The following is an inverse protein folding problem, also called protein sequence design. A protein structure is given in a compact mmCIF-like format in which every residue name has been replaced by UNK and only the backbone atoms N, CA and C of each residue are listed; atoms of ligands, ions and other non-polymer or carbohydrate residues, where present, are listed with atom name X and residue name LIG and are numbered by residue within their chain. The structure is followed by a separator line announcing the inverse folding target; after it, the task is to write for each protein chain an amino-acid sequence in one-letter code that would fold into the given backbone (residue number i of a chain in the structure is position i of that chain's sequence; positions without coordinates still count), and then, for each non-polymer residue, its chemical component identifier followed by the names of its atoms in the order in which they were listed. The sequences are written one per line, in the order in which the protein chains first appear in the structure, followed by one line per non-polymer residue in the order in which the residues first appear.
data_IF_957782114467
#
_entry.id   IF_957782114467
#
_cell.length_a   1.000
_cell.length_b   1.000
_cell.length_c   1.000
_cell.angle_alpha   90.00
_cell.angle_beta   90.00
_cell.angle_gamma   90.00
#
_symmetry.space_group_name_H-M   'P 1'
#
loop_
_entity.id
_entity.type
_entity.pdbx_description
1 polymer ?
#
# COMPACT_ATOMS: atom_id res chain seq x y z
N UNK A 1 5.98 28.00 15.36
CA UNK A 1 6.31 28.29 13.69
C UNK A 1 5.49 27.24 13.12
N UNK A 2 6.02 25.69 13.66
CA UNK A 2 5.27 24.47 12.85
C UNK A 2 4.28 24.06 13.27
N UNK A 3 3.97 24.38 14.21
CA UNK A 3 2.08 24.61 14.58
C UNK A 3 1.53 25.10 14.11
N UNK A 4 1.75 26.30 13.99
CA UNK A 4 0.97 27.61 12.76
C UNK A 4 0.84 27.14 11.48
N UNK A 5 1.79 26.32 11.05
CA UNK A 5 2.16 26.11 9.69
C UNK A 5 1.33 25.12 9.17
N UNK A 6 1.18 24.14 10.33
CA UNK A 6 0.71 23.07 10.29
C UNK A 6 -1.15 23.39 10.68
N UNK A 7 -1.66 24.16 11.19
CA UNK A 7 -2.86 24.80 11.50
C UNK A 7 -3.20 24.97 9.95
N UNK A 8 -2.46 26.43 9.87
CA UNK A 8 -2.73 26.89 8.46
C UNK A 8 -3.22 26.24 7.71
N UNK A 9 -2.05 25.13 7.16
CA UNK A 9 -2.07 24.28 6.04
C UNK A 9 -3.46 23.24 6.05
N UNK A 10 -3.69 23.12 7.33
CA UNK A 10 -5.16 22.30 7.20
C UNK A 10 -6.15 23.02 7.03
N UNK A 11 -6.34 24.73 8.09
CA UNK A 11 -7.53 25.54 7.37
C UNK A 11 -7.70 26.09 6.05
N UNK A 12 -6.44 25.75 5.06
CA UNK A 12 -6.44 25.85 4.07
C UNK A 12 -7.45 24.92 3.26
N UNK A 13 -6.64 23.98 3.43
CA UNK A 13 -7.50 22.40 3.50
C UNK A 13 -8.49 21.78 3.27
N UNK A 14 -9.37 22.40 4.16
CA UNK A 14 -10.75 22.27 5.11
C UNK A 14 -11.64 22.79 4.06
N UNK A 15 -11.50 23.70 3.29
CA UNK A 15 -12.93 24.37 2.48
C UNK A 15 -12.57 23.27 0.99
N UNK A 16 -11.51 23.02 0.76
CA UNK A 16 -10.63 22.24 -0.27
C UNK A 16 -11.39 21.16 -0.51
N UNK A 17 -11.37 20.42 0.75
CA UNK A 17 -11.55 18.64 1.02
C UNK A 17 -13.23 18.47 1.30
N UNK A 18 -13.79 19.49 1.10
CA UNK A 18 -15.69 19.60 1.07
C UNK A 18 -15.90 19.67 -0.24
N UNK A 19 -14.90 20.74 -1.50
CA UNK A 19 -15.28 21.16 -2.59
C UNK A 19 -14.98 20.14 -3.61
N UNK A 20 -13.29 19.70 -3.09
CA UNK A 20 -12.66 18.71 -4.01
C UNK A 20 -12.29 17.30 -2.96
N UNK A 21 -13.20 15.96 -2.99
CA UNK A 21 -13.07 15.53 -1.94
C UNK A 21 -12.05 14.37 -2.61
N UNK A 22 -11.39 14.10 -3.32
CA UNK A 22 -10.51 13.59 -4.00
C UNK A 22 -8.79 14.21 -4.07
N UNK A 23 -9.09 15.96 -2.89
CA UNK A 23 -7.98 16.68 -2.84
C UNK A 23 -7.85 15.91 -1.39
N UNK A 24 -9.62 16.17 -0.81
CA UNK A 24 -9.58 15.95 0.67
C UNK A 24 -8.85 14.43 1.11
N UNK A 25 -9.23 13.34 0.71
CA UNK A 25 -8.68 11.87 0.58
C UNK A 25 -7.52 12.31 0.21
N UNK A 26 -6.36 12.80 -0.71
CA UNK A 26 -4.73 12.75 -0.47
C UNK A 26 -4.44 13.43 0.26
N UNK A 27 -5.01 14.55 1.08
CA UNK A 27 -4.50 15.11 2.21
C UNK A 27 -5.08 14.29 3.75
N UNK A 28 -5.80 13.54 3.61
CA UNK A 28 -6.12 12.26 4.60
C UNK A 28 -5.33 11.30 4.40
N UNK A 29 -4.74 10.73 3.63
CA UNK A 29 -3.74 10.23 3.09
C UNK A 29 -2.52 10.24 3.47
N UNK A 30 -1.68 11.72 3.34
CA UNK A 30 -1.08 12.22 3.92
C UNK A 30 -0.96 12.34 5.37
N UNK A 31 -1.95 13.03 5.88
CA UNK A 31 -1.90 13.15 7.79
C UNK A 31 -2.09 11.62 8.19
N UNK A 32 -2.44 10.95 7.61
CA UNK A 32 -2.20 9.45 8.33
C UNK A 32 -1.07 8.41 7.79
N UNK A 33 0.02 8.58 7.13
CA UNK A 33 1.01 8.01 6.74
C UNK A 33 2.02 8.78 7.12
N UNK A 34 2.12 10.37 7.08
CA UNK A 34 3.56 11.18 7.35
C UNK A 34 2.98 11.35 8.53
N UNK A 35 2.06 11.32 9.13
CA UNK A 35 1.39 12.24 10.40
C UNK A 35 2.48 13.62 10.71
N UNK A 36 2.16 14.76 10.40
CA UNK A 36 2.48 15.65 10.36
C UNK A 36 2.90 16.21 11.62
N UNK A 37 1.27 16.11 12.21
CA UNK A 37 0.75 16.95 13.98
C UNK A 37 1.59 16.06 14.72
N UNK A 38 2.38 15.16 14.40
CA UNK A 38 3.49 14.21 15.55
C UNK A 38 4.84 15.08 15.60
N UNK A 39 4.85 15.56 14.23
CA UNK A 39 6.34 16.46 13.62
C UNK A 39 6.40 18.11 14.65
N UNK A 40 4.88 18.20 15.42
CA UNK A 40 5.56 20.05 15.92
C UNK A 40 5.52 19.45 17.33
N UNK A 41 5.88 20.56 17.84
CA UNK A 41 6.42 20.14 19.59
C UNK A 41 5.43 21.19 20.30
N UNK A 42 3.85 21.70 19.74
CA UNK A 42 3.56 22.74 20.59
C UNK A 42 1.84 22.30 20.52
N UNK A 43 1.11 23.49 20.89
CA UNK A 43 -0.37 22.86 20.90
C UNK A 43 -1.09 22.10 19.43
N UNK A 44 -0.32 22.03 18.39
CA UNK A 44 -0.91 21.28 17.32
C UNK A 44 -0.59 19.65 17.64
N UNK A 45 -0.08 19.07 18.35
CA UNK A 45 0.67 17.88 18.64
C UNK A 45 -0.16 17.06 18.86
N UNK A 46 -1.37 17.00 19.57
CA UNK A 46 -2.47 16.60 20.01
C UNK A 46 -3.80 16.91 19.66
N UNK A 47 -3.95 17.40 18.80
CA UNK A 47 -4.88 17.62 17.76
C UNK A 47 -5.57 17.24 16.94
N UNK A 48 -7.07 16.80 17.00
CA UNK A 48 -7.08 15.35 16.17
C UNK A 48 -7.49 15.78 14.01
N UNK A 49 -6.60 16.25 13.86
CA UNK A 49 -6.49 17.16 12.46
C UNK A 49 -6.64 16.26 11.48
N UNK A 50 -6.41 14.96 11.26
CA UNK A 50 -6.35 13.46 10.61
C UNK A 50 -8.32 13.58 10.62
N UNK A 51 -8.55 13.36 11.64
CA UNK A 51 -10.06 12.95 12.06
C UNK A 51 -10.87 14.42 11.40
N UNK A 52 -10.62 15.51 11.49
CA UNK A 52 -11.23 17.00 11.35
C UNK A 52 -11.08 16.64 9.47
N UNK A 53 -10.01 16.52 8.66
CA UNK A 53 -9.78 16.43 7.39
C UNK A 53 -10.64 15.20 7.05
N UNK A 54 -10.83 14.00 7.45
CA UNK A 54 -11.36 12.82 7.28
C UNK A 54 -13.11 13.17 7.08
N UNK A 55 -13.40 13.85 8.27
CA UNK A 55 -14.90 14.12 8.69
C UNK A 55 -15.23 15.42 7.33
N UNK A 56 -14.43 16.11 6.97
CA UNK A 56 -14.90 17.32 5.94
C UNK A 56 -14.49 16.50 4.88
N UNK A 57 -13.70 15.60 4.58
CA UNK A 57 -13.45 14.72 3.51
C UNK A 57 -15.12 13.91 2.50
N UNK A 58 -15.16 13.22 3.99
CA UNK A 58 -16.66 12.36 3.56
C UNK A 58 -17.84 13.24 3.61
N UNK A 59 -17.66 14.40 4.29
CA UNK A 59 -19.24 15.31 4.31
C UNK A 59 -18.89 15.83 2.72
N UNK A 60 -17.65 16.23 2.05
CA UNK A 60 -17.66 16.96 0.41
C UNK A 60 -18.18 15.91 -0.29
N UNK A 61 -17.60 14.43 -0.41
CA UNK A 61 -18.22 13.22 -0.33
C UNK A 61 -19.62 12.88 -0.97
N UNK A 62 -20.14 13.26 0.34
CA UNK A 62 -21.76 12.87 0.08
C UNK A 62 -22.19 14.00 -0.45
N UNK A 63 -22.09 15.40 -0.31
CA UNK A 63 -22.19 16.62 -1.25
C UNK A 63 -21.94 16.41 -2.53
N UNK A 64 -21.24 16.26 -3.07
CA UNK A 64 -20.46 15.91 -4.61
C UNK A 64 -21.27 15.14 -5.62
N UNK A 65 -21.15 15.62 -6.50
CA UNK A 65 -21.24 14.77 -7.84
C UNK A 65 -20.84 14.04 -8.45
N UNK A 66 -19.76 13.69 -7.59
CA UNK A 66 -18.87 12.32 -7.84
C UNK A 66 -19.62 11.07 -8.14
N UNK A 67 -19.08 10.23 -8.82
CA UNK A 67 -19.81 9.20 -9.46
C UNK A 67 -19.39 7.98 -7.90
N UNK A 68 -21.11 7.76 -7.31
CA UNK A 68 -20.68 6.42 -5.92
C UNK A 68 -20.74 5.50 -6.00
N UNK A 69 -20.52 5.01 -7.83
CA UNK A 69 -20.46 3.66 -8.09
C UNK A 69 -19.56 2.57 -6.99
N UNK A 70 -20.05 1.77 -6.60
CA UNK A 70 -19.15 0.43 -6.37
C UNK A 70 -18.33 -0.29 -7.10
N UNK A 71 -17.01 -0.33 -6.97
CA UNK A 71 -16.40 -1.23 -8.13
C UNK A 71 -17.11 -2.88 -8.19
N UNK A 72 -16.75 -3.27 -9.68
CA UNK A 72 -17.44 -4.29 -9.80
C UNK A 72 -16.32 -5.52 -9.34
N UNK A 73 -15.64 -5.45 -8.69
CA UNK A 73 -14.20 -6.14 -8.43
C UNK A 73 -14.82 -7.03 -6.64
N UNK A 74 -14.27 -7.85 -6.78
CA UNK A 74 -14.18 -8.52 -5.21
C UNK A 74 -13.87 -8.53 -4.36
N UNK A 75 -12.37 -7.57 -4.37
CA UNK A 75 -11.78 -7.12 -3.24
C UNK A 75 -12.42 -6.32 -2.53
N UNK A 76 -13.28 -5.02 -2.78
CA UNK A 76 -14.23 -4.01 -2.06
C UNK A 76 -15.04 -4.89 -1.21
N UNK A 77 -15.51 -6.00 -2.10
CA UNK A 77 -16.77 -6.90 -0.63
C UNK A 77 -16.39 -7.54 0.21
N UNK A 78 -14.76 -8.09 -0.10
CA UNK A 78 -13.81 -9.01 0.79
C UNK A 78 -13.93 -8.12 2.24
N UNK A 79 -13.45 -7.08 1.68
CA UNK A 79 -12.74 -5.87 2.51
C UNK A 79 -13.77 -5.35 3.28
N UNK A 80 -15.02 -5.19 2.84
CA UNK A 80 -15.96 -4.92 3.51
C UNK A 80 -16.65 -5.70 4.67
N UNK A 81 -16.75 -7.43 3.99
CA UNK A 81 -17.05 -8.25 4.88
C UNK A 81 -15.83 -8.51 5.96
N UNK A 82 -14.75 -7.80 6.16
CA UNK A 82 -13.79 -8.23 6.82
C UNK A 82 -14.07 -6.90 7.88
N UNK A 83 -14.22 -6.08 7.12
CA UNK A 83 -14.72 -4.84 8.32
C UNK A 83 -15.92 -5.07 9.10
N UNK A 84 -16.98 -5.85 8.70
CA UNK A 84 -18.02 -6.32 9.43
C UNK A 84 -17.82 -7.79 10.12
N UNK A 85 -16.96 -8.25 9.77
CA UNK A 85 -16.29 -9.36 10.92
C UNK A 85 -15.65 -8.83 12.08
N UNK A 86 -14.78 -8.03 11.89
CA UNK A 86 -13.79 -7.50 12.86
C UNK A 86 -14.78 -6.78 14.08
N UNK A 87 -16.07 -6.01 12.91
CA UNK A 87 -16.81 -5.28 13.98
C UNK A 87 -17.44 -6.04 14.52
N UNK A 88 -17.82 -7.37 14.48
CA UNK A 88 -19.05 -8.55 14.80
C UNK A 88 -18.09 -9.16 16.10
N UNK A 89 -17.24 -9.27 15.79
CA UNK A 89 -16.15 -10.13 16.76
C UNK A 89 -15.39 -9.55 17.85
N UNK A 90 -15.69 -7.75 17.94
CA UNK A 90 -14.74 -7.54 19.21
C UNK A 90 -15.52 -6.97 20.58
N UNK A 91 -17.01 -6.96 19.86
CA UNK A 91 -17.78 -7.40 21.67
C UNK A 91 -17.06 -8.83 22.04
N UNK A 92 -16.84 -9.87 21.26
CA UNK A 92 -16.51 -10.88 22.05
C UNK A 92 -15.34 -11.22 22.41
N UNK A 93 -14.69 -10.55 22.33
CA UNK A 93 -12.90 -10.31 22.50
C UNK A 93 -12.32 -10.50 23.76
N UNK A 94 -11.17 -11.10 24.17
CA UNK A 94 -10.72 -11.27 25.32
C UNK A 94 -11.18 -10.22 26.52
N UNK A 95 -10.59 -8.79 25.98
CA UNK A 95 -10.81 -7.82 26.63
C UNK A 95 -10.99 -6.31 25.45
N UNK A 96 -12.62 -6.60 25.39
CA UNK A 96 -13.68 -5.87 24.62
C UNK A 96 -12.90 -4.67 24.84
N UNK A 97 -13.13 -3.91 26.06
CA UNK A 97 -12.83 -2.44 25.96
C UNK A 97 -10.96 -2.37 25.49
N UNK A 98 -10.31 -3.11 25.52
CA UNK A 98 -8.95 -2.70 24.78
C UNK A 98 -9.37 -2.42 23.38
N UNK A 99 -10.22 -3.83 22.71
CA UNK A 99 -9.96 -4.34 21.61
C UNK A 99 -10.58 -3.07 20.93
N UNK A 100 -11.94 -2.22 21.47
CA UNK A 100 -12.56 -1.16 20.50
C UNK A 100 -11.41 0.28 20.66
N UNK A 101 -10.62 0.39 21.53
CA UNK A 101 -9.48 1.20 20.72
C UNK A 101 -8.37 1.24 20.15
N UNK A 102 -8.46 -0.30 19.62
CA UNK A 102 -7.59 -0.89 17.87
C UNK A 102 -8.94 -0.58 17.11
N UNK A 103 -9.91 -0.92 17.16
CA UNK A 103 -10.80 -1.11 16.00
C UNK A 103 -11.29 0.47 15.57
N UNK A 104 -11.36 1.53 16.68
CA UNK A 104 -11.73 2.83 15.98
C UNK A 104 -10.64 3.77 15.67
N UNK A 105 -9.22 2.91 15.55
CA UNK A 105 -8.30 3.63 14.62
C UNK A 105 -8.73 2.83 13.52
N UNK A 106 -8.75 1.19 13.38
CA UNK A 106 -8.80 0.91 12.07
C UNK A 106 -9.46 0.46 10.97
N UNK A 107 -11.29 1.08 11.68
CA UNK A 107 -11.83 1.66 10.86
C UNK A 107 -11.84 2.80 9.82
N UNK A 108 -10.85 3.56 11.02
CA UNK A 108 -10.37 4.75 10.06
C UNK A 108 -9.89 4.83 8.58
N UNK A 109 -8.98 4.04 8.93
CA UNK A 109 -7.90 3.37 8.06
C UNK A 109 -9.12 2.44 6.75
N UNK A 110 -9.86 1.64 7.31
CA UNK A 110 -10.68 1.29 6.36
C UNK A 110 -11.54 2.35 5.64
N UNK A 111 -12.16 3.40 6.46
CA UNK A 111 -12.69 4.64 5.51
C UNK A 111 -12.09 5.01 4.55
N UNK A 112 -10.83 5.77 5.03
CA UNK A 112 -10.08 5.90 4.04
C UNK A 112 -9.99 5.66 2.88
N UNK A 113 -9.72 3.92 2.81
CA UNK A 113 -9.57 3.03 1.60
C UNK A 113 -11.13 2.73 0.52
N UNK A 114 -12.15 2.52 1.56
CA UNK A 114 -13.33 2.86 0.75
C UNK A 114 -13.20 4.61 0.08
N UNK A 115 -12.88 4.94 0.57
CA UNK A 115 -12.45 6.95 -0.05
C UNK A 115 -11.85 6.46 -1.83
N UNK A 116 -10.52 5.85 -1.48
CA UNK A 116 -10.32 5.60 -2.66
C UNK A 116 -10.96 5.23 -3.41
N UNK A 117 -11.73 3.30 -3.22
CA UNK A 117 -11.93 3.11 -4.12
C UNK A 117 -13.29 4.35 -4.82
N UNK A 118 -13.97 5.23 -4.39
CA UNK A 118 -14.63 5.93 -5.23
C UNK A 118 -14.21 7.44 -5.61
N UNK A 119 -13.23 7.37 -5.35
CA UNK A 119 -12.25 9.25 -5.44
C UNK A 119 -11.30 8.67 -7.09
N UNK A 120 -10.89 7.65 -6.81
CA UNK A 120 -9.22 7.29 -7.65
C UNK A 120 -9.67 6.43 -8.73
N UNK A 121 -10.48 7.23 -9.63
CA UNK A 121 -11.04 6.72 -10.59
C UNK A 121 -10.04 7.16 -12.44
N UNK A 122 -9.46 8.23 -12.26
CA UNK A 122 -8.73 8.49 -13.09
C UNK A 122 -6.99 8.58 -13.23
N UNK A 123 -6.51 8.52 -14.07
CA UNK A 123 -4.82 8.64 -14.12
C UNK A 123 -4.22 9.39 -13.31
N UNK A 124 -4.46 10.42 -13.39
CA UNK A 124 -4.17 12.17 -12.56
C UNK A 124 -4.48 11.68 -10.64
N UNK A 125 -5.82 10.93 -10.61
CA UNK A 125 -5.85 11.10 -9.19
C UNK A 125 -4.91 9.69 -8.33
N UNK A 126 -4.83 8.84 -9.42
CA UNK A 126 -3.83 7.95 -8.78
C UNK A 126 -2.63 7.91 -8.46
N UNK A 127 -2.04 8.47 -9.50
CA UNK A 127 -1.04 9.39 -9.63
C UNK A 127 -0.61 10.39 -8.37
N UNK A 128 -1.73 10.88 -8.26
CA UNK A 128 -1.23 11.86 -7.14
C UNK A 128 -1.30 11.12 -6.01
N UNK A 129 -2.28 10.06 -5.75
CA UNK A 129 -2.04 8.98 -4.79
C UNK A 129 -0.50 8.71 -4.29
N UNK A 130 -0.12 8.08 -5.63
CA UNK A 130 1.40 7.50 -5.29
C UNK A 130 2.76 8.35 -4.99
N UNK A 131 2.29 9.69 -5.55
CA UNK A 131 2.94 10.75 -5.06
C UNK A 131 3.03 11.26 -3.38
N UNK A 132 1.55 11.13 -2.72
CA UNK A 132 1.52 11.50 -1.70
C UNK A 132 1.98 10.01 -0.85
N UNK A 133 2.19 8.90 -1.40
CA UNK A 133 2.90 7.68 -0.65
C UNK A 133 3.96 8.41 -0.44
N UNK A 134 4.59 8.36 -1.40
CA UNK A 134 6.32 8.77 -1.69
C UNK A 134 7.09 9.68 -1.15
N UNK A 135 6.11 10.85 -1.27
CA UNK A 135 6.73 12.08 0.02
C UNK A 135 6.18 11.88 1.31
N UNK A 136 5.13 11.27 1.42
CA UNK A 136 5.04 10.81 2.82
C UNK A 136 6.16 9.65 3.57
N UNK A 137 6.38 8.71 2.93
CA UNK A 137 7.53 7.73 3.55
C UNK A 137 8.60 8.36 3.25
N UNK A 138 9.01 8.49 1.71
CA UNK A 138 10.27 9.17 1.16
C UNK A 138 10.71 10.30 2.24
N UNK A 139 10.10 11.18 3.22
CA UNK A 139 10.55 11.76 4.30
C UNK A 139 11.62 11.33 5.33
N UNK A 140 10.59 10.02 5.57
CA UNK A 140 11.39 9.64 6.83
C UNK A 140 12.74 8.76 5.88
N UNK A 141 12.45 8.17 5.31
CA UNK A 141 13.08 7.19 4.32
C UNK A 141 14.53 7.64 4.10
N UNK A 142 14.15 9.28 3.60
CA UNK A 142 15.68 10.28 3.03
C UNK A 142 16.36 10.97 4.62
N UNK A 143 15.13 11.29 5.35
CA UNK A 143 15.92 11.75 6.75
C UNK A 143 16.72 10.80 7.37
N UNK A 144 16.20 9.46 7.45
CA UNK A 144 16.96 8.06 7.93
C UNK A 144 18.11 7.93 7.34
N UNK A 145 18.07 8.27 5.96
CA UNK A 145 19.62 7.89 5.23
C UNK A 145 20.46 8.84 5.09
N UNK A 146 20.01 9.72 5.38
CA UNK A 146 21.27 10.66 5.94
C UNK A 146 21.59 10.68 7.06
N UNK A 147 20.62 10.41 8.19
CA UNK A 147 20.89 10.04 9.55
C UNK A 147 21.79 8.69 9.55
N UNK A 148 21.78 7.78 9.39
CA UNK A 148 22.52 6.60 9.06
C UNK A 148 23.88 7.12 8.35
N UNK A 149 23.90 7.94 7.59
CA UNK A 149 25.60 8.23 6.57
C UNK A 149 26.13 9.16 7.96
N UNK A 150 25.38 10.10 8.40
CA UNK A 150 26.29 11.04 9.06
C UNK A 150 26.40 10.59 10.78
N UNK A 151 25.55 9.62 11.15
CA UNK A 151 26.15 8.80 12.21
C UNK A 151 26.93 7.54 12.04
N UNK A 152 27.33 7.40 11.04
CA UNK A 152 28.27 6.22 10.93
C UNK A 152 27.52 5.40 11.48
N UNK A 153 26.13 4.85 10.81
CA UNK A 153 25.23 3.80 11.64
C UNK A 153 24.74 3.72 12.87
N UNK A 154 25.94 4.39 13.53
CA UNK A 154 25.38 3.69 15.05
C UNK A 154 24.14 3.65 16.02
N UNK A 155 23.34 4.61 15.02
CA UNK A 155 21.91 4.44 16.15
C UNK A 155 21.09 4.48 15.23
N UNK A 156 20.04 4.22 15.76
CA UNK A 156 18.81 2.94 14.95
C UNK A 156 18.08 4.12 14.67
N UNK A 157 17.01 3.79 13.27
CA UNK A 157 15.99 4.50 12.69
C UNK A 157 14.60 4.45 13.14
N UNK A 158 13.89 5.29 13.64
CA UNK A 158 12.50 4.73 14.49
C UNK A 158 11.91 5.78 13.46
N UNK A 159 10.68 5.35 13.08
CA UNK A 159 9.05 6.35 12.85
C UNK A 159 8.90 7.14 13.25
N UNK A 160 7.84 7.85 13.00
CA UNK A 160 7.01 8.86 14.04
C UNK A 160 6.50 7.99 14.46
N UNK A 161 6.40 8.83 16.12
CA UNK A 161 5.60 8.24 16.95
C UNK A 161 4.28 8.12 17.05
N UNK A 162 3.35 7.16 17.93
CA UNK A 162 2.23 6.95 17.69
C UNK A 162 1.65 6.72 16.32
N UNK A 163 2.14 6.53 15.50
CA UNK A 163 1.91 6.00 14.04
C UNK A 163 2.10 4.66 13.66
N UNK A 164 1.82 3.84 12.59
CA UNK A 164 1.62 2.54 12.38
C UNK A 164 3.31 2.10 11.93
N UNK A 165 3.91 3.33 11.29
CA UNK A 165 5.16 3.51 11.51
C UNK A 165 6.15 3.57 12.50
N UNK A 166 5.69 3.71 13.74
CA UNK A 166 6.65 4.27 14.91
C UNK A 166 7.61 2.76 14.50
N UNK A 167 8.00 2.24 15.23
CA UNK A 167 8.73 1.15 15.26
C UNK A 167 10.16 1.28 14.38
N UNK A 168 11.27 0.83 14.03
CA UNK A 168 12.16 0.93 13.18
C UNK A 168 11.78 -0.28 12.13
N UNK A 169 11.31 -2.27 12.63
CA UNK A 169 10.99 -2.63 11.58
C UNK A 169 9.96 -2.38 10.87
N UNK A 170 8.54 -1.59 11.16
CA UNK A 170 7.55 -1.44 10.57
C UNK A 170 7.95 -0.29 9.61
N UNK A 171 9.14 0.82 9.65
CA UNK A 171 9.27 1.66 9.52
C UNK A 171 10.15 1.47 7.69
N UNK A 172 11.02 0.42 8.06
CA UNK A 172 12.10 -0.20 7.32
C UNK A 172 10.70 -1.06 6.42
N UNK A 173 10.27 -2.04 6.48
CA UNK A 173 8.76 -2.37 5.51
C UNK A 173 8.30 -1.74 5.03
N UNK A 174 7.51 -0.66 5.19
CA UNK A 174 7.00 0.44 4.63
C UNK A 174 7.57 1.04 3.59
N UNK A 175 8.98 1.67 3.79
CA UNK A 175 9.91 2.17 2.88
C UNK A 175 10.53 1.04 2.31
N UNK A 176 10.42 0.07 2.22
CA UNK A 176 10.66 -1.07 1.01
C UNK A 176 9.80 -1.05 0.59
N UNK A 177 8.61 -1.44 0.65
CA UNK A 177 7.23 -1.46 0.07
C UNK A 177 7.11 -0.05 -1.01
N UNK A 178 7.56 0.94 -0.76
CA UNK A 178 7.39 2.37 -1.61
C UNK A 178 8.57 2.00 -2.77
N UNK A 179 9.58 1.89 -2.57
CA UNK A 179 10.77 1.60 -3.12
C UNK A 179 10.18 1.71 -4.58
N UNK A 180 9.55 0.48 -4.89
CA UNK A 180 9.08 -0.02 -6.82
C UNK A 180 8.38 1.11 -6.88
N UNK A 181 7.63 2.11 -6.24
CA UNK A 181 7.10 3.22 -6.74
C UNK A 181 7.94 4.19 -7.14
N UNK A 182 8.83 4.49 -6.14
CA UNK A 182 9.74 5.45 -6.30
C UNK A 182 10.49 4.99 -7.67
N UNK A 183 10.73 3.90 -8.16
CA UNK A 183 11.35 3.91 -9.21
C UNK A 183 10.22 3.41 -10.49
N UNK A 184 8.85 3.37 -10.31
CA UNK A 184 8.37 3.49 -11.60
C UNK A 184 8.22 4.89 -11.68
N UNK A 185 8.00 5.84 -10.76
CA UNK A 185 8.13 7.73 -10.84
C UNK A 185 10.02 7.93 -11.56
N UNK A 186 10.68 7.44 -11.01
CA UNK A 186 12.11 7.56 -12.27
C UNK A 186 12.26 7.22 -13.54
N UNK A 187 11.07 5.97 -13.69
CA UNK A 187 11.55 5.48 -15.04
C UNK A 187 10.07 6.35 -16.49
N UNK A 188 9.12 6.94 -15.04
CA UNK A 188 7.92 8.03 -16.27
C UNK A 188 8.85 9.13 -16.44
N UNK A 189 9.81 9.67 -15.75
CA UNK A 189 9.98 11.06 -15.38
C UNK A 189 11.17 11.65 -16.34
N UNK A 190 10.88 12.53 -17.16
CA UNK A 190 11.93 12.78 -18.42
C UNK A 190 12.77 14.18 -17.85
N UNK A 191 12.10 14.70 -17.47
CA UNK A 191 12.66 15.94 -16.59
C UNK A 191 14.22 15.83 -15.67
N UNK A 192 15.53 15.78 -15.98
CA UNK A 192 16.51 14.90 -15.41
C UNK A 192 16.30 16.09 -14.06
N UNK A 193 16.45 17.39 -13.96
CA UNK A 193 16.35 18.18 -12.96
C UNK A 193 15.19 17.42 -11.16
N UNK A 194 13.99 16.49 -11.78
CA UNK A 194 13.29 15.82 -11.03
C UNK A 194 13.74 14.49 -10.75
N UNK A 195 14.46 13.87 -11.75
CA UNK A 195 14.72 12.48 -11.84
C UNK A 195 15.92 12.14 -10.91
N UNK A 196 16.73 12.93 -11.23
CA UNK A 196 18.25 13.07 -9.98
C UNK A 196 17.52 13.32 -8.69
N UNK A 197 17.18 14.10 -8.32
CA UNK A 197 16.88 13.78 -6.67
C UNK A 197 16.27 13.13 -6.36
N UNK A 198 15.44 12.32 -7.13
CA UNK A 198 13.94 11.27 -6.93
C UNK A 198 15.16 10.08 -6.51
N UNK A 199 16.40 9.91 -7.71
CA UNK A 199 17.11 8.64 -7.91
C UNK A 199 18.26 8.85 -6.61
N UNK A 200 18.80 10.18 -5.86
CA UNK A 200 19.34 10.57 -4.54
C UNK A 200 18.20 9.85 -3.40
N UNK A 201 17.09 10.51 -3.62
CA UNK A 201 16.14 9.74 -2.28
C UNK A 201 15.90 8.23 -2.49
N UNK A 202 15.89 8.01 -3.42
CA UNK A 202 15.57 6.14 -3.47
C UNK A 202 16.95 5.32 -2.59
N UNK A 203 18.36 6.18 -3.72
CA UNK A 203 19.25 6.03 -2.32
C UNK A 203 19.53 5.70 -1.17
N UNK A 204 19.12 6.95 -0.78
CA UNK A 204 19.11 7.25 0.94
C UNK A 204 18.18 6.25 1.35
N UNK A 205 17.22 6.11 1.25
CA UNK A 205 16.05 4.98 1.10
C UNK A 205 16.20 3.46 1.68
N UNK A 206 16.81 2.94 0.90
CA UNK A 206 17.65 1.74 0.47
C UNK A 206 19.16 1.64 2.12
N UNK A 207 19.47 3.07 2.39
CA UNK A 207 20.73 3.01 3.26
C UNK A 207 19.90 2.95 4.38
N UNK A 208 18.67 4.03 4.31
CA UNK A 208 18.12 3.80 5.74
C UNK A 208 17.46 2.40 6.34
N UNK A 209 16.85 1.59 5.27
CA UNK A 209 16.67 0.12 5.68
C UNK A 209 18.05 -0.61 6.46
N UNK A 210 19.61 -0.12 6.07
CA UNK A 210 20.55 -0.91 6.79
C UNK A 210 20.14 -0.30 8.42
N UNK A 211 20.34 0.99 8.15
CA UNK A 211 20.42 2.31 9.47
C UNK A 211 19.14 2.00 10.22
N UNK A 212 18.19 1.04 10.37
CA UNK A 212 17.07 0.66 10.52
C UNK A 212 17.09 -0.55 11.61
N UNK A 213 18.05 -1.37 11.36
CA UNK A 213 18.66 -2.39 11.76
C UNK A 213 17.56 -3.92 11.84
N UNK A 214 16.78 -3.64 10.95
CA UNK A 214 15.31 -4.56 10.88
C UNK A 214 16.03 -5.71 9.92
N UNK A 215 15.91 -6.74 10.14
CA UNK A 215 16.39 -8.27 9.94
C UNK A 215 15.54 -8.19 8.76
N UNK A 216 13.98 -7.79 8.94
CA UNK A 216 12.65 -8.18 8.17
C UNK A 216 13.07 -7.07 7.04
N UNK A 217 13.23 -5.93 7.40
CA UNK A 217 13.45 -4.80 6.34
C UNK A 217 14.40 -5.44 5.31
N UNK A 218 15.59 -5.63 6.06
CA UNK A 218 16.92 -6.37 4.93
C UNK A 218 16.38 -7.25 3.90
N UNK A 219 16.01 -8.55 4.91
CA UNK A 219 15.24 -9.67 3.92
C UNK A 219 14.38 -9.34 2.85
N UNK A 220 13.02 -8.16 3.13
CA UNK A 220 11.97 -7.76 2.37
C UNK A 220 13.13 -7.32 1.21
N UNK A 221 14.02 -6.47 1.40
CA UNK A 221 14.50 -5.60 0.64
C UNK A 221 15.59 -6.55 -0.70
N UNK A 222 15.67 -7.82 0.01
CA UNK A 222 16.38 -8.53 -0.90
C UNK A 222 15.38 -9.14 -1.69
N UNK A 223 14.44 -9.80 -1.37
CA UNK A 223 13.24 -10.19 -1.96
C UNK A 223 12.64 -8.85 -3.47
N UNK A 224 12.79 -8.33 -3.10
CA UNK A 224 12.47 -6.95 -3.84
C UNK A 224 13.01 -6.48 -4.96
N UNK A 225 14.43 -6.15 -4.39
CA UNK A 225 15.53 -6.43 -5.31
C UNK A 225 16.09 -7.91 -6.57
N UNK A 226 16.04 -8.96 -5.94
CA UNK A 226 15.97 -10.74 -6.57
C UNK A 226 14.91 -10.31 -7.78
N UNK A 227 13.62 -10.05 -7.20
CA UNK A 227 12.46 -9.57 -8.27
C UNK A 227 12.55 -8.82 -9.38
N UNK A 228 12.77 -7.57 -8.92
CA UNK A 228 13.55 -6.78 -10.27
C UNK A 228 14.49 -7.01 -10.80
N UNK A 229 15.63 -7.32 -10.33
CA UNK A 229 16.82 -7.92 -11.17
C UNK A 229 16.50 -9.16 -12.00
N UNK A 230 16.08 -9.97 -11.67
CA UNK A 230 15.01 -11.60 -12.44
C UNK A 230 14.46 -11.02 -13.85
N UNK A 231 13.75 -9.80 -13.70
CA UNK A 231 12.92 -9.17 -14.71
C UNK A 231 13.59 -8.23 -15.53
N UNK A 232 14.49 -7.91 -15.01
CA UNK A 232 15.69 -6.75 -16.24
C UNK A 232 16.39 -7.60 -17.53
N UNK A 233 16.00 -6.76 -18.12
CA UNK A 233 17.05 -7.28 -19.51
C UNK A 233 18.40 -6.67 -19.04
N UNK A 234 19.07 -6.08 -18.51
CA UNK A 234 20.16 -5.53 -17.82
C UNK A 234 20.90 -6.30 -16.33
N UNK A 235 20.80 -7.46 -16.59
CA UNK A 235 21.34 -7.99 -15.31
C UNK A 235 22.28 -7.74 -14.83
N UNK A 236 23.59 -7.73 -15.90
CA UNK A 236 24.62 -7.33 -15.40
C UNK A 236 24.56 -5.92 -14.86
N UNK A 237 24.62 -4.90 -15.24
CA UNK A 237 24.28 -3.51 -15.13
C UNK A 237 23.74 -3.39 -13.46
N UNK A 238 22.31 -3.88 -13.47
CA UNK A 238 21.80 -3.92 -12.06
C UNK A 238 22.30 -4.63 -10.65
N UNK A 239 23.20 -5.63 -10.64
CA UNK A 239 23.77 -6.42 -10.40
C UNK A 239 25.00 -5.84 -10.03
N UNK A 240 25.45 -5.13 -10.41
CA UNK A 240 26.95 -4.49 -10.14
C UNK A 240 25.98 -3.13 -9.11
N UNK A 241 25.47 -2.55 -10.01
CA UNK A 241 24.63 -1.58 -8.93
C UNK A 241 24.10 -1.51 -7.72
N UNK A 242 23.23 -2.80 -7.35
CA UNK A 242 22.98 -3.70 -6.65
C UNK A 242 24.12 -3.97 -5.14
N UNK A 243 25.37 -4.42 -6.26
CA UNK A 243 26.36 -4.65 -5.20
C UNK A 243 26.85 -3.72 -4.82
N UNK A 244 27.01 -2.29 -5.25
CA UNK A 244 27.82 -1.22 -5.02
C UNK A 244 27.02 -0.64 -3.65
N UNK A 245 25.54 -0.42 -3.91
CA UNK A 245 24.86 0.41 -3.00
C UNK A 245 24.52 -0.96 -1.80
N UNK A 246 24.79 -1.99 -2.14
CA UNK A 246 24.55 -2.87 -0.69
C UNK A 246 25.52 -2.72 0.35
N UNK A 247 27.03 -2.88 -0.83
CA UNK A 247 28.12 -3.21 -0.24
C UNK A 247 28.42 -1.85 0.68
N UNK A 248 28.33 -0.68 -0.39
CA UNK A 248 28.59 0.76 0.26
C UNK A 248 27.56 1.03 2.00
N UNK A 249 26.85 0.53 1.88
CA UNK A 249 25.52 0.02 2.73
C UNK A 249 26.09 -0.56 4.02
N UNK A 250 26.51 -1.64 3.33
CA UNK A 250 27.09 -2.54 4.75
C UNK A 250 28.99 -2.34 5.60
N UNK A 251 29.33 -1.62 4.53
CA UNK A 251 30.58 -1.13 4.78
C UNK A 251 30.76 -0.10 5.58
N UNK A 252 29.61 0.71 5.78
CA UNK A 252 29.12 1.85 6.78
C UNK A 252 28.59 1.35 8.42
N UNK A 253 28.35 0.19 8.59
CA UNK A 253 27.50 -0.68 9.26
C UNK A 253 28.84 -1.10 10.43
N UNK A 254 28.54 -0.61 12.12
CA UNK A 254 29.20 -1.03 13.16
C UNK A 254 29.01 -2.53 13.15
N UNK A 255 30.13 -3.01 13.94
CA UNK A 255 30.31 -4.74 14.09
C UNK A 255 28.68 -4.60 15.14
N UNK A 256 27.93 -3.78 15.77
CA UNK A 256 27.08 -4.58 16.64
C UNK A 256 25.41 -4.31 15.34
N UNK A 257 25.69 -4.25 14.07
CA UNK A 257 24.62 -4.01 13.43
C UNK A 257 24.89 -5.61 12.70
N UNK A 258 26.41 -5.98 12.42
CA UNK A 258 26.58 -7.53 11.96
C UNK A 258 26.27 -8.63 12.78
N UNK A 259 26.58 -8.21 14.31
CA UNK A 259 26.40 -9.15 15.38
C UNK A 259 24.87 -9.62 15.43
N UNK A 260 24.03 -8.27 15.41
CA UNK A 260 22.65 -8.55 15.04
C UNK A 260 21.85 -9.36 13.80
N UNK A 261 22.85 -9.50 12.93
CA UNK A 261 22.68 -10.52 11.95
C UNK A 261 23.16 -11.85 12.21
N UNK A 262 23.97 -12.59 12.49
CA UNK A 262 24.56 -13.50 12.89
C UNK A 262 23.36 -14.18 13.60
N UNK A 263 23.17 -13.70 14.70
CA UNK A 263 21.86 -14.31 15.35
C UNK A 263 20.91 -15.14 14.57
N UNK A 264 20.83 -14.69 13.79
CA UNK A 264 19.75 -15.77 12.22
C UNK A 264 20.57 -16.91 12.74
N UNK A 265 21.75 -17.50 12.88
CA UNK A 265 22.53 -18.86 12.84
C UNK A 265 21.96 -19.22 14.41
N UNK A 266 21.34 -18.35 15.17
CA UNK A 266 20.89 -19.21 16.52
C UNK A 266 19.98 -19.33 16.98
N UNK A 267 18.90 -19.75 15.88
CA UNK A 267 17.65 -19.81 15.93
C UNK A 267 17.08 -20.00 17.14
N UNK A 268 17.80 -20.86 18.02
CA UNK A 268 17.51 -21.85 19.23
C UNK A 268 17.33 -21.11 20.07
N UNK A 269 18.44 -20.14 20.18
CA UNK A 269 18.93 -19.04 21.65
C UNK A 269 18.40 -17.77 21.21
N UNK A 270 18.00 -17.50 19.69
CA UNK A 270 17.28 -15.98 19.83
C UNK A 270 16.01 -15.64 20.66
N UNK A 271 15.83 -15.26 21.64
CA UNK A 271 14.95 -14.82 22.16
C UNK A 271 13.86 -14.18 21.48
N UNK A 272 14.29 -13.49 20.76
CA UNK A 272 13.38 -12.31 19.61
C UNK A 272 12.69 -13.70 18.97
N UNK A 273 13.29 -14.24 18.09
CA UNK A 273 12.21 -15.21 17.48
C UNK A 273 11.66 -16.41 18.00
N UNK A 274 12.13 -17.26 19.44
CA UNK A 274 10.82 -17.91 20.12
C UNK A 274 9.75 -17.12 20.78
N UNK A 275 10.10 -15.56 21.25
CA UNK A 275 8.91 -15.06 21.57
C UNK A 275 7.67 -14.82 20.11
N UNK A 276 8.46 -14.80 18.95
CA UNK A 276 7.22 -14.82 17.84
C UNK A 276 6.67 -16.64 17.72
N UNK A 277 7.27 -17.37 17.76
CA UNK A 277 7.11 -18.63 17.71
C UNK A 277 6.02 -18.91 18.64
N UNK A 278 6.09 -18.50 20.26
CA UNK A 278 5.37 -18.27 21.38
C UNK A 278 4.38 -17.34 20.91
N UNK A 279 4.27 -16.23 20.51
CA UNK A 279 3.12 -15.87 19.79
C UNK A 279 1.92 -16.20 18.97
N UNK A 280 2.85 -16.94 17.99
CA UNK A 280 2.16 -17.69 17.08
C UNK A 280 1.31 -18.83 17.63
N UNK A 281 2.27 -19.55 18.88
CA UNK A 281 1.52 -20.54 19.18
C UNK A 281 -0.05 -20.06 19.80
N UNK A 282 0.29 -19.12 20.81
CA UNK A 282 -0.85 -18.78 21.72
C UNK A 282 -2.37 -17.99 20.35
N UNK A 283 -1.49 -17.52 19.34
CA UNK A 283 -2.99 -17.30 17.94
C UNK A 283 -3.29 -17.99 17.63
N UNK A 284 -2.92 -19.20 17.36
CA UNK A 284 -3.01 -20.41 16.41
C UNK A 284 -4.16 -21.40 17.89
N UNK A 285 -3.76 -21.29 19.14
CA UNK A 285 -4.21 -21.79 19.92
C UNK A 285 -5.91 -21.79 20.49
N UNK A 286 -5.81 -20.13 20.38
CA UNK A 286 -6.86 -19.11 20.99
C UNK A 286 -7.79 -18.90 19.76
N UNK A 287 -7.66 -18.69 19.11
CA UNK A 287 -8.57 -18.97 17.49
C UNK A 287 -8.90 -20.27 17.28
N UNK A 288 -8.20 -21.61 17.42
CA UNK A 288 -9.08 -22.86 17.23
C UNK A 288 -9.84 -23.32 18.72
N UNK A 289 -9.26 -22.88 20.01
CA UNK A 289 -10.16 -23.01 20.73
C UNK A 289 -11.21 -21.85 21.05
N UNK A 290 -11.32 -21.61 20.57
CA UNK A 290 -12.61 -20.00 20.53
C UNK A 290 -13.30 -19.78 19.03
N UNK A 291 -13.10 -20.98 18.43
CA UNK A 291 -13.83 -21.03 17.01
C UNK A 291 -15.07 -20.77 16.97
N UNK A 292 -15.77 -19.63 16.28
CA UNK A 292 -15.04 -18.69 14.79
C UNK A 292 -14.49 -17.51 15.36
N UNK A 293 -14.12 -16.98 16.35
CA UNK A 293 -13.56 -15.98 17.04
C UNK A 293 -12.31 -15.71 17.57
N UNK A 294 -11.70 -14.41 17.53
CA UNK A 294 -10.53 -14.48 17.57
C UNK A 294 -10.22 -13.66 19.44
N UNK A 295 -9.14 -13.23 19.51
CA UNK A 295 -8.81 -12.78 20.76
C UNK A 295 -9.35 -10.76 21.05
N UNK A 296 -9.63 -10.51 19.80
CA UNK A 296 -10.21 -9.03 19.24
C UNK A 296 -8.89 -8.38 19.12
N UNK A 297 -8.83 -7.52 18.57
CA UNK A 297 -7.37 -6.93 18.43
C UNK A 297 -6.76 -6.67 19.24
N UNK A 298 -5.23 -6.86 19.31
CA UNK A 298 -4.05 -7.31 19.62
C UNK A 298 -4.82 -8.15 21.07
N UNK A 299 -5.52 -9.16 21.39
CA UNK A 299 -5.95 -9.75 22.34
C UNK A 299 -4.82 -10.93 22.99
N UNK A 300 -5.04 -11.07 21.83
CA UNK A 300 -3.62 -12.59 21.11
C UNK A 300 -2.25 -12.25 22.73
N UNK A 301 -2.24 -11.29 22.69
CA UNK A 301 -1.02 -10.51 23.71
C UNK A 301 -0.84 -9.62 24.86
N UNK A 302 -2.32 -10.00 25.13
CA UNK A 302 -2.60 -9.38 26.41
C UNK A 302 -2.24 -10.66 27.36
N UNK A 303 -2.15 -10.47 28.97
CA UNK A 303 -1.62 -11.77 29.95
C UNK A 303 -2.55 -12.36 30.28
N UNK A 304 -4.14 -11.90 30.01
CA UNK A 304 -5.31 -12.80 30.12
C UNK A 304 -4.78 -13.87 29.88
N UNK A 305 -4.54 -13.74 27.85
CA UNK A 305 -4.83 -14.72 26.62
C UNK A 305 -3.44 -15.45 27.16
N UNK A 306 -2.17 -14.52 26.62
CA UNK A 306 -0.88 -15.17 26.51
C UNK A 306 -0.16 -16.15 27.87
N UNK A 307 -0.50 -15.84 28.59
CA UNK A 307 -0.54 -16.73 29.96
C UNK A 307 -1.13 -17.98 30.23
N UNK A 308 -2.24 -17.32 29.91
CA UNK A 308 -3.05 -19.44 29.86
C UNK A 308 -2.54 -20.32 29.08
N UNK A 309 -2.07 -20.03 28.03
CA UNK A 309 -1.04 -20.42 27.44
C UNK A 309 0.06 -20.74 27.39
N UNK A 310 0.77 -19.95 27.54
CA UNK A 310 2.55 -19.50 28.48
C UNK A 310 2.96 -19.16 29.76
N UNK A 311 2.45 -19.84 30.70
CA UNK A 311 2.93 -19.13 31.78
C UNK A 311 4.26 -18.69 32.54
N UNK A 312 4.70 -17.72 32.78
CA UNK A 312 5.65 -17.35 33.27
C UNK A 312 6.58 -16.21 31.88
N UNK A 313 5.84 -16.61 30.46
CA UNK A 313 6.31 -16.52 29.68
C UNK A 313 6.39 -15.01 28.93
N UNK A 314 7.77 -13.71 28.90
CA UNK A 314 7.76 -12.69 28.30
C UNK A 314 6.19 -12.63 27.23
N UNK A 315 5.54 -11.65 27.21
CA UNK A 315 4.49 -11.04 26.13
C UNK A 315 5.21 -10.73 24.52
N UNK A 316 4.58 -11.31 23.91
CA UNK A 316 4.98 -10.97 22.70
C UNK A 316 3.78 -10.93 21.61
N UNK A 317 4.21 -10.01 20.48
CA UNK A 317 3.21 -9.49 19.92
C UNK A 317 3.42 -10.99 18.67
N UNK A 318 2.70 -11.07 18.06
CA UNK A 318 2.78 -12.00 17.20
C UNK A 318 3.82 -11.95 15.73
N UNK A 319 4.16 -10.08 15.03
CA UNK A 319 5.18 -9.83 14.18
C UNK A 319 5.14 -10.41 13.37
N UNK A 320 3.80 -11.03 13.05
CA UNK A 320 2.96 -11.47 11.45
C UNK A 320 1.87 -10.99 10.92
N UNK A 321 1.71 -10.38 10.22
CA UNK A 321 0.04 -10.04 9.53
C UNK A 321 -0.56 -11.21 9.41
N UNK A 322 -0.63 -12.48 9.17
CA UNK A 322 -1.26 -13.94 9.20
C UNK A 322 -1.73 -14.08 10.50
N UNK A 323 -0.74 -14.32 11.53
CA UNK A 323 -0.85 -14.68 13.00
C UNK A 323 -1.45 -13.38 13.73
N UNK A 324 -1.57 -12.18 13.26
CA UNK A 324 -1.75 -11.05 13.62
C UNK A 324 -3.50 -11.14 13.48
N UNK A 325 -4.13 -11.46 12.45
CA UNK A 325 -5.21 -11.47 11.66
C UNK A 325 -5.91 -13.01 12.44
N UNK A 326 -4.93 -14.06 12.84
CA UNK A 326 -5.93 -15.17 13.11
C UNK A 326 -5.86 -14.72 14.98
N UNK A 327 -4.98 -14.46 15.23
CA UNK A 327 -5.29 -13.77 16.97
C UNK A 327 -5.93 -13.08 17.26
N UNK A 328 -6.26 -12.11 16.44
CA UNK A 328 -7.08 -11.19 16.44
C UNK A 328 -8.43 -11.59 16.22
N UNK A 329 -8.69 -12.33 14.65
CA UNK A 329 -10.29 -12.19 14.75
C UNK A 329 -10.52 -13.89 13.90
N UNK A 330 -9.85 -14.44 14.84
CA UNK A 330 -9.90 -15.93 14.42
C UNK A 330 -9.79 -16.42 13.22
N UNK A 331 -10.17 -18.07 12.62
CA UNK A 331 -9.85 -18.44 11.23
C UNK A 331 -10.44 -17.90 10.39
N UNK A 332 -12.13 -16.93 10.79
CA UNK A 332 -13.03 -16.81 9.65
C UNK A 332 -12.19 -15.13 9.11
N UNK A 333 -11.58 -14.64 10.15
CA UNK A 333 -11.26 -13.25 9.88
C UNK A 333 -9.62 -13.22 8.57
N UNK A 334 -8.85 -14.55 9.15
CA UNK A 334 -7.76 -15.40 8.37
C UNK A 334 -8.42 -15.70 6.50
N UNK A 335 -9.65 -16.29 7.00
CA UNK A 335 -10.35 -16.66 5.43
C UNK A 335 -11.01 -15.27 5.24
N UNK A 336 -11.02 -14.65 5.13
CA UNK A 336 -11.06 -13.39 4.20
C UNK A 336 -10.29 -12.77 4.05
N UNK A 337 -8.87 -12.68 4.86
CA UNK A 337 -8.12 -12.03 4.64
C UNK A 337 -7.05 -12.50 3.59
N UNK A 338 -6.49 -13.65 3.48
CA UNK A 338 -5.79 -14.10 2.76
C UNK A 338 -6.44 -14.24 1.35
N UNK A 339 -8.01 -13.84 0.97
CA UNK A 339 -8.14 -14.45 -0.40
C UNK A 339 -7.62 -12.47 -1.16
N UNK A 340 -7.99 -11.67 -0.19
CA UNK A 340 -8.20 -10.26 -0.46
C UNK A 340 -6.30 -10.03 -1.19
N UNK A 341 -5.22 -10.89 -0.27
CA UNK A 341 -4.00 -10.37 -0.63
C UNK A 341 -3.82 -11.62 -2.01
N UNK A 342 -4.46 -12.58 -1.88
CA UNK A 342 -3.86 -13.02 -3.40
C UNK A 342 -4.42 -12.07 -4.68
N UNK A 343 -5.80 -11.95 -4.38
CA UNK A 343 -6.46 -11.41 -5.60
C UNK A 343 -5.73 -10.20 -5.81
N UNK A 344 -5.30 -9.07 -4.75
CA UNK A 344 -4.62 -8.03 -4.90
C UNK A 344 -3.06 -8.43 -5.95
N UNK A 345 -2.51 -9.58 -5.76
CA UNK A 345 -1.62 -10.04 -6.73
C UNK A 345 -1.95 -10.62 -8.30
N UNK A 346 -3.45 -11.12 -8.51
CA UNK A 346 -3.85 -11.41 -9.32
C UNK A 346 -4.16 -10.49 -10.54
N UNK A 347 -4.71 -9.29 -9.88
CA UNK A 347 -5.53 -8.35 -10.58
C UNK A 347 -4.36 -7.42 -11.23
N UNK A 348 -3.08 -7.41 -10.11
CA UNK A 348 -1.93 -6.58 -10.64
C UNK A 348 -1.72 -7.46 -12.22
N UNK A 349 -1.74 -8.70 -12.18
CA UNK A 349 -1.15 -9.89 -13.15
C UNK A 349 -1.85 -9.40 -14.16
N UNK A 350 -3.36 -9.55 -13.84
CA UNK A 350 -4.22 -9.19 -15.50
C UNK A 350 -4.32 -7.79 -15.88
N UNK A 351 -3.97 -6.61 -15.02
CA UNK A 351 -3.54 -5.34 -15.53
C UNK A 351 -2.19 -5.63 -16.16
N UNK A 352 -1.35 -6.16 -16.08
CA UNK A 352 -0.29 -6.25 -16.71
C UNK A 352 -0.38 -7.10 -17.95
N UNK A 353 -0.87 -8.05 -18.20
CA UNK A 353 -1.15 -9.02 -19.15
C UNK A 353 -2.25 -8.41 -19.79
N UNK A 354 -3.21 -7.61 -19.59
CA UNK A 354 -4.13 -6.59 -20.79
C UNK A 354 -3.33 -5.48 -21.22
N UNK A 355 -2.40 -4.71 -20.53
CA UNK A 355 -1.88 -3.68 -21.42
C UNK A 355 -0.48 -3.61 -21.60
N UNK A 356 -0.05 -5.06 -21.81
CA UNK A 356 0.91 -5.44 -22.36
C UNK A 356 1.48 -4.69 -23.74
N UNK A 357 0.68 -4.54 -24.62
CA UNK A 357 1.21 -4.60 -26.59
C UNK A 357 0.07 -3.09 -26.63
N UNK A 358 -0.31 -2.45 -25.50
CA UNK A 358 -1.31 -1.45 -25.68
C UNK A 358 -0.24 -0.12 -25.24
N UNK A 359 0.44 0.50 -26.64
CA UNK A 359 1.58 1.90 -25.82
C UNK A 359 0.80 2.74 -25.14
N UNK A 360 -0.30 2.92 -25.15
CA UNK A 360 -0.73 4.13 -24.65
C UNK A 360 -1.28 3.72 -23.26
N UNK A 361 -1.09 2.45 -22.43
CA UNK A 361 -1.27 1.99 -21.76
C UNK A 361 0.17 1.62 -20.92
N UNK A 362 0.94 2.06 -21.20
CA UNK A 362 1.93 1.26 -20.93
C UNK A 362 2.44 1.92 -19.82
N UNK A 363 2.29 3.04 -19.02
CA UNK A 363 2.29 3.21 -17.63
C UNK A 363 1.52 2.39 -16.85
N UNK A 364 0.18 2.34 -17.23
CA UNK A 364 -0.50 1.26 -16.46
C UNK A 364 0.44 -0.05 -16.10
N UNK A 365 0.46 -0.28 -16.54
CA UNK A 365 1.74 -1.91 -17.51
C UNK A 365 2.84 -1.66 -15.98
N UNK A 366 3.48 -0.34 -16.24
CA UNK A 366 4.69 -0.31 -15.51
C UNK A 366 4.38 -0.26 -13.84
N UNK A 367 3.11 0.76 -13.70
CA UNK A 367 2.31 0.39 -12.28
C UNK A 367 1.82 -0.40 -11.89
N UNK A 368 1.00 -1.32 -12.56
CA UNK A 368 1.08 -2.56 -11.96
C UNK A 368 1.54 -3.29 -11.58
N UNK A 369 3.02 -3.63 -12.42
CA UNK A 369 4.10 -4.33 -12.02
C UNK A 369 4.80 -3.87 -11.02
N UNK A 370 4.95 -2.92 -10.55
CA UNK A 370 5.58 -1.84 -9.60
C UNK A 370 4.89 -2.18 -8.30
N UNK A 371 3.69 -2.12 -8.02
CA UNK A 371 2.48 -2.36 -7.18
C UNK A 371 2.47 -3.96 -6.85
N UNK A 372 2.68 -5.03 -8.17
CA UNK A 372 2.99 -6.28 -7.59
C UNK A 372 4.03 -6.52 -6.78
N UNK A 373 5.26 -5.60 -7.47
CA UNK A 373 6.62 -5.91 -6.74
C UNK A 373 6.35 -5.17 -5.17
N UNK A 374 5.87 -4.49 -4.88
CA UNK A 374 5.35 -3.88 -3.37
C UNK A 374 4.54 -4.41 -2.75
N UNK A 375 3.98 -5.09 -2.96
CA UNK A 375 2.75 -6.54 -2.46
C UNK A 375 3.38 -7.28 -2.00
N UNK A 376 3.91 -7.97 -3.05
CA UNK A 376 5.31 -9.72 -2.36
C UNK A 376 5.92 -9.00 -1.52
N UNK A 377 6.89 -7.95 -1.64
CA UNK A 377 7.92 -7.82 -0.60
C UNK A 377 7.32 -7.56 0.92
N UNK A 378 6.15 -6.58 0.58
CA UNK A 378 5.19 -6.51 1.87
C UNK A 378 4.35 -7.98 2.70
N UNK A 379 3.80 -8.54 1.62
CA UNK A 379 3.87 -10.08 2.44
C UNK A 379 4.58 -10.85 2.69
N UNK A 380 5.70 -10.86 2.12
CA UNK A 380 6.70 -11.56 2.61
C UNK A 380 7.69 -11.26 3.99
N UNK A 381 7.62 -9.60 4.10
CA UNK A 381 8.69 -8.84 4.89
C UNK A 381 7.26 -8.82 6.40
N UNK A 382 6.14 -8.75 5.92
CA UNK A 382 4.74 -9.17 6.61
C UNK A 382 4.84 -10.48 7.39
N UNK A 383 4.70 -11.14 6.92
CA UNK A 383 5.08 -12.69 7.30
C UNK A 383 5.88 -12.45 8.92
N UNK A 384 6.79 -11.74 9.23
CA UNK A 384 7.61 -11.57 10.14
C UNK A 384 7.71 -9.92 10.18
N UNK A 385 6.07 -8.88 10.47
CA UNK A 385 5.79 -8.09 11.29
C UNK A 385 4.69 -8.12 11.40
N UNK A 386 3.67 -7.04 12.35
CA UNK A 386 2.49 -7.25 13.05
C UNK A 386 2.18 -5.35 12.11
N UNK A 387 2.00 -5.83 11.16
CA UNK A 387 1.56 -4.72 10.15
C UNK A 387 0.33 -4.85 8.69
N UNK A 388 -1.18 -5.78 9.76
CA UNK A 388 -2.10 -6.27 9.18
C UNK A 388 -3.19 -4.97 9.03
N UNK A 389 -3.09 -4.19 9.67
CA UNK A 389 -3.85 -3.12 9.61
C UNK A 389 -3.13 -1.47 8.46
N UNK A 390 -2.26 -1.96 8.27
CA UNK A 390 -1.37 -0.99 8.28
C UNK A 390 -2.15 -0.05 6.53
N UNK A 391 -1.75 0.94 6.52
CA UNK A 391 -2.72 1.61 5.43
C UNK A 391 -2.34 1.77 4.16
N UNK A 392 -0.71 1.71 4.07
CA UNK A 392 0.00 1.81 2.92
C UNK A 392 -0.30 1.05 2.12
N UNK A 393 -0.28 -0.65 2.35
CA UNK A 393 -0.35 -1.65 1.44
C UNK A 393 -1.94 -2.01 0.67
N UNK A 394 -3.19 -1.17 1.51
CA UNK A 394 -4.46 -1.24 1.71
C UNK A 394 -4.31 -0.25 0.66
N UNK A 395 -3.70 1.06 0.85
CA UNK A 395 -4.35 1.72 -0.36
C UNK A 395 -3.60 1.20 -1.55
N UNK A 396 -2.40 0.27 -1.91
CA UNK A 396 -2.34 -0.20 -3.37
C UNK A 396 -2.81 -0.87 -3.73
N UNK A 397 -3.62 -1.90 -2.91
CA UNK A 397 -4.60 -2.61 -3.20
C UNK A 397 -5.67 -1.98 -3.94
N UNK A 398 -6.66 -0.97 -3.22
CA UNK A 398 -7.12 0.16 -3.80
C UNK A 398 -7.36 0.45 -4.83
N UNK A 399 -6.18 1.08 -4.96
CA UNK A 399 -5.69 2.09 -6.37
C UNK A 399 -5.57 0.84 -7.40
N UNK A 400 -4.88 -0.44 -7.01
CA UNK A 400 -4.94 -1.72 -8.41
C UNK A 400 -6.01 -1.71 -8.80
N UNK A 401 -7.15 -2.15 -7.77
CA UNK A 401 -8.70 -2.04 -8.32
C UNK A 401 -9.03 -1.33 -9.19
N UNK A 402 -8.88 0.06 -9.06
CA UNK A 402 -9.19 1.10 -10.10
C UNK A 402 -8.61 1.33 -10.93
N UNK A 403 -7.60 1.31 -10.52
CA UNK A 403 -6.67 0.78 -11.72
C UNK A 403 -6.70 -0.04 -12.81
N UNK A 404 -7.03 -1.32 -12.84
CA UNK A 404 -8.04 -2.35 -13.17
C UNK A 404 -9.20 -2.07 -13.59
N UNK A 405 -10.11 -1.02 -13.07
CA UNK A 405 -11.24 -1.09 -13.71
C UNK A 405 -11.29 0.41 -14.70
N UNK A 406 -10.24 1.27 -14.56
CA UNK A 406 -9.85 2.36 -15.85
C UNK A 406 -9.02 1.55 -16.91
N UNK A 407 -8.59 0.48 -16.98
CA UNK A 407 -7.93 0.01 -18.24
C UNK A 407 -8.66 -0.60 -19.18
N UNK A 408 -9.51 -1.27 -18.58
CA UNK A 408 -10.45 -2.61 -19.03
C UNK A 408 -11.07 -2.08 -20.06
N UNK A 409 -12.04 -0.57 -20.21
CA UNK A 409 -12.60 -0.75 -21.32
C UNK A 409 -11.18 0.28 -22.45
N UNK A 410 -10.50 0.57 -22.06
CA UNK A 410 -9.32 1.08 -23.04
C UNK A 410 -9.10 -0.44 -24.27
N UNK A 411 -8.54 -1.15 -23.17
CA UNK A 411 -8.01 -2.61 -23.59
C UNK A 411 -9.57 -3.11 -24.43
N UNK A 412 -10.39 -2.99 -24.19
CA UNK A 412 -11.60 -3.52 -25.05
C UNK A 412 -12.16 -2.95 -26.17
N UNK A 413 -11.61 -1.30 -25.95
CA UNK A 413 -11.44 -0.90 -27.41
C UNK A 413 -10.52 -1.16 -28.19
N UNK A 414 -9.06 -1.11 -27.82
CA UNK A 414 -8.07 -1.74 -28.49
C UNK A 414 -7.91 -3.31 -29.13
N UNK A 415 -9.07 -4.57 -28.27
CA UNK A 415 -9.15 -5.60 -29.09
C UNK A 415 -9.97 -5.53 -30.39
N UNK A 416 -11.51 -4.66 -30.01
CA UNK A 416 -11.55 -4.29 -31.00
C UNK A 416 -11.37 -4.10 -32.31
N UNK A 417 -10.09 -2.87 -32.40
CA UNK A 417 -9.64 -2.46 -33.43
C UNK A 417 -8.64 -3.34 -33.88
N UNK A 418 -8.16 -4.48 -33.43
CA UNK A 418 -7.57 -5.43 -34.19
C UNK A 418 -8.56 -6.77 -34.67
N UNK A 419 -9.97 -7.22 -34.11
CA UNK A 419 -10.73 -8.27 -34.21
C UNK A 419 -10.96 -7.30 -35.99
N UNK A 420 -11.53 -6.40 -36.00
CA UNK A 420 -12.22 -6.09 -37.38
C UNK A 420 -11.09 -5.86 -38.27
N UNK A 421 -10.63 -7.39 -39.78
CA UNK A 421 -10.19 -7.42 -40.51
C UNK A 421 -10.43 -5.83 -41.67
N UNK A 422 -9.01 -4.65 -41.32
CA UNK A 422 -8.82 -4.07 -42.44
C UNK A 422 -9.26 -4.88 -43.71
N UNK A 423 -10.07 -4.90 -44.68
CA UNK A 423 -10.17 -4.66 -45.52
C UNK A 423 -9.77 -3.64 -46.68
N UNK A 424 -8.64 -3.18 -46.67
CA UNK A 424 -8.19 -2.42 -47.20
C UNK A 424 -7.41 -3.52 -48.49
N UNK A 425 -8.86 -3.22 -49.38
CA UNK A 425 -8.17 -3.54 -50.78
C UNK A 425 -9.67 -4.19 -51.75
N UNK A 426 -10.77 -4.03 -51.14
CA UNK A 426 -11.57 -4.16 -52.19
C UNK A 426 -12.18 -2.50 -52.54
N UNK A 427 -12.29 -2.75 -54.07
CA UNK A 427 -12.53 -1.68 -54.96
C UNK A 427 -13.76 -1.34 -54.38
N UNK A 428 -14.22 0.26 -54.21
CA UNK A 428 -15.09 0.29 -54.12
C UNK A 428 -16.57 -0.33 -55.31
N UNK A 429 -17.60 -1.22 -55.11
CA UNK A 429 -18.51 -1.66 -55.56
C UNK A 429 -19.59 0.00 -55.43
N UNK A 430 -19.31 0.44 -57.61
CA UNK A 430 -19.93 1.54 -57.65
C UNK A 430 -21.55 1.04 -57.19
N UNK A 431 -22.09 1.73 -56.58
CA UNK A 431 -23.55 1.76 -56.40
C UNK A 431 -24.50 2.52 -57.63
N UNK A 432 -24.51 1.70 -58.84
CA UNK A 432 -25.36 2.45 -59.27
C UNK A 432 -26.80 2.47 -58.91
N UNK A 433 -27.17 3.18 -59.05
CA UNK A 433 -28.34 4.03 -59.23
C UNK A 433 -28.98 3.66 -59.99
N UNK A 434 -30.43 2.77 -59.85
CA UNK A 434 -31.50 2.34 -61.07
C UNK A 434 -31.55 3.72 -61.86
N UNK A 435 -31.18 4.00 -63.19
CA UNK A 435 -31.89 5.25 -64.13
C UNK A 435 -33.07 4.36 -64.67
N UNK A 436 -34.17 5.25 -64.54
CA UNK A 436 -35.37 4.86 -65.33
C UNK A 436 -36.79 4.73 -64.49
N UNK A 437 -37.08 6.40 -64.21
CA UNK A 437 -38.54 6.36 -64.69
C UNK A 437 -38.64 7.88 -65.27
N UNK A 438 -39.44 7.17 -66.32
CA UNK A 438 -39.71 8.23 -67.50
C UNK A 438 -41.09 8.87 -67.18
N UNK A 439 -41.03 10.17 -66.98
CA UNK A 439 -41.87 11.50 -66.85
C UNK A 439 -43.25 10.84 -68.18
N UNK A 440 -44.39 10.82 -67.57
CA UNK A 440 -45.28 10.58 -68.37
C UNK A 440 -46.43 11.89 -68.36
N UNK A 441 -45.86 12.62 -68.98
CA UNK A 441 -46.82 13.82 -69.08
C UNK A 441 -48.60 12.81 -69.62
N UNK A 442 -49.43 13.70 -69.32
CA UNK A 442 -50.72 13.62 -69.62
C UNK A 442 -51.32 14.78 -68.87
N UNK A 443 -52.04 15.41 -70.35
CA UNK A 443 -52.78 16.84 -70.32
C UNK A 443 -53.98 16.08 -70.60
N UNK A 444 -54.92 17.30 -69.46
CA UNK A 444 -56.38 17.74 -69.44
C UNK A 444 -57.38 17.31 -70.80
N UNK A 445 -58.42 17.29 -70.49
CA UNK A 445 -59.11 18.54 -69.67
C UNK A 445 -59.54 18.92 -68.68
#
# INVERSE_FOLDING_TARGET
MRDLALVLATVIYLPLSLRLPAAGALCWAWFSIMNPHRQVYGFAYGQPLNSIIAVATLLGWLVSREPKKWPSDAIPWLLLLLVAWMTFDTPFAAVPAYSWVFWDRTIRIFALIFMVFFLFTTKARIHGMIWVLIISLGFYGVKGGVFTILGGGHAIVYGPEASVYNDNNQLALAVVTELPLVYYIIQHTKAAWLRIPTLMAMMLQVIMVFGSYSRGGVLALGVMMSILWLRSDRKILYGILALVVVGGALSMMPDSFFSRLHTINSVNTDESFQGRVNAWHVAFMYATERFPFGAGFNGAQTPQVFHHYLPGEALHAAHSIYFQILGDHGWVGLAIYVPILLLALRDAGIVRRQTRDIPELRWAYDLADMMRVSLISFYFGGAALSMAYADLYLVLIALLVNLRALTRPATLAALARIGTPRFDGLPALRQEAPQGAVAGRTTMP
#
